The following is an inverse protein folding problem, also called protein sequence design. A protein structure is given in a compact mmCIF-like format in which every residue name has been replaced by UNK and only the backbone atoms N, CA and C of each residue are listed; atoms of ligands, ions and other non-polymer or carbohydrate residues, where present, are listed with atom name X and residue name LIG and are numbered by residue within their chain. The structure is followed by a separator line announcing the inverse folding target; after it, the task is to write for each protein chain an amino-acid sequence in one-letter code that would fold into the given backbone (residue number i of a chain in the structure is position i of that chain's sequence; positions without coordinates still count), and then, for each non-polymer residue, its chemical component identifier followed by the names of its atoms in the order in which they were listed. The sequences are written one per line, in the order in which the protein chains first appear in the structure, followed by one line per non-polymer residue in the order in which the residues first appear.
data_IF_952005333359
#
_entry.id   IF_952005333359
#
_cell.length_a   1.000
_cell.length_b   1.000
_cell.length_c   1.000
_cell.angle_alpha   90.00
_cell.angle_beta   90.00
_cell.angle_gamma   90.00
#
_symmetry.space_group_name_H-M   'P 1'
#
loop_
_entity.id
_entity.type
_entity.pdbx_description
1 polymer ?
#
# COMPACT_ATOMS: atom_id res chain seq x y z
N UNK A 1 -30.14 -22.37 -28.69
CA UNK A 1 -30.15 -21.56 -29.83
C UNK A 1 -29.85 -20.68 -29.23
N UNK A 2 -28.83 -19.28 -28.97
CA UNK A 2 -28.36 -18.02 -28.57
C UNK A 2 -28.50 -16.92 -30.02
N UNK A 3 -29.33 -16.01 -29.97
CA UNK A 3 -29.69 -14.85 -31.05
C UNK A 3 -27.89 -14.26 -30.44
N UNK A 4 -27.48 -13.97 -31.30
CA UNK A 4 -26.26 -12.63 -31.74
C UNK A 4 -26.79 -11.76 -32.28
N UNK A 5 -26.99 -10.21 -31.53
CA UNK A 5 -27.54 -9.19 -31.47
C UNK A 5 -26.15 -8.08 -31.93
N UNK A 6 -25.54 -8.10 -33.05
CA UNK A 6 -24.90 -7.44 -33.53
C UNK A 6 -25.04 -5.53 -33.72
N UNK A 7 -24.78 -5.40 -32.91
CA UNK A 7 -24.79 -3.66 -32.98
C UNK A 7 -23.87 -2.95 -34.07
N UNK A 8 -24.21 -2.98 -35.49
CA UNK A 8 -23.55 -2.40 -36.42
C UNK A 8 -23.49 -1.00 -36.26
N UNK A 9 -22.45 -0.39 -36.05
CA UNK A 9 -22.81 1.61 -35.56
C UNK A 9 -22.49 1.84 -37.34
N UNK A 10 -23.42 2.46 -38.02
CA UNK A 10 -23.51 3.21 -38.92
C UNK A 10 -22.35 4.07 -39.47
N UNK A 11 -21.55 4.19 -40.20
CA UNK A 11 -20.85 4.98 -40.06
C UNK A 11 -20.87 6.16 -40.48
N UNK A 12 -21.17 7.44 -39.64
CA UNK A 12 -21.44 8.84 -40.02
C UNK A 12 -20.24 9.45 -40.74
N UNK A 13 -20.39 10.22 -41.83
CA UNK A 13 -19.86 10.60 -42.87
C UNK A 13 -18.75 11.99 -42.33
N UNK A 14 -18.65 12.34 -41.00
CA UNK A 14 -17.44 13.53 -40.79
C UNK A 14 -17.17 13.23 -39.13
N UNK A 15 -15.17 12.77 -39.61
CA UNK A 15 -14.23 12.89 -38.85
C UNK A 15 -14.22 11.80 -37.59
N UNK A 16 -12.93 11.80 -37.64
CA UNK A 16 -12.84 10.17 -36.43
C UNK A 16 -13.19 10.44 -35.21
N UNK A 17 -14.13 9.00 -34.69
CA UNK A 17 -14.42 9.85 -33.53
C UNK A 17 -13.26 8.86 -32.60
N UNK A 18 -12.78 9.85 -31.87
CA UNK A 18 -11.59 9.78 -30.87
C UNK A 18 -12.23 9.22 -29.98
N UNK A 19 -12.31 7.82 -29.85
CA UNK A 19 -12.50 6.73 -28.27
C UNK A 19 -11.15 7.19 -27.58
N UNK A 20 -11.65 8.13 -27.12
CA UNK A 20 -11.30 8.30 -25.35
C UNK A 20 -11.51 6.74 -24.69
N UNK A 21 -10.76 5.85 -25.00
CA UNK A 21 -11.11 4.23 -24.51
C UNK A 21 -11.23 4.69 -22.73
N UNK A 22 -12.40 5.20 -22.47
CA UNK A 22 -12.79 4.74 -20.67
C UNK A 22 -12.17 3.27 -21.11
N UNK A 23 -11.03 2.88 -20.33
CA UNK A 23 -10.59 1.85 -19.73
C UNK A 23 -11.78 1.02 -19.42
N UNK A 24 -12.75 0.15 -19.68
CA UNK A 24 -13.45 0.17 -18.89
C UNK A 24 -12.33 -1.52 -18.13
N UNK A 25 -11.94 -1.19 -17.02
CA UNK A 25 -11.53 -2.42 -16.58
C UNK A 25 -12.38 -3.39 -16.42
N UNK A 26 -11.83 -4.29 -17.33
CA UNK A 26 -12.69 -5.92 -17.03
C UNK A 26 -12.66 -5.99 -15.45
N UNK A 27 -13.83 -5.83 -15.21
CA UNK A 27 -14.26 -6.74 -13.51
C UNK A 27 -13.86 -8.22 -13.51
N UNK A 28 -13.27 -9.40 -13.28
CA UNK A 28 -13.64 -10.21 -13.78
C UNK A 28 -14.87 -11.13 -13.29
N UNK A 29 -16.50 -10.58 -13.78
CA UNK A 29 -17.32 -11.23 -13.42
C UNK A 29 -17.69 -12.09 -14.25
N UNK A 30 -17.34 -13.55 -14.12
CA UNK A 30 -17.44 -14.43 -15.49
C UNK A 30 -16.84 -15.22 -14.37
N UNK A 31 -16.93 -16.97 -15.16
CA UNK A 31 -16.62 -18.16 -14.81
C UNK A 31 -15.55 -18.60 -14.24
N UNK A 32 -14.44 -17.41 -14.58
CA UNK A 32 -12.69 -17.92 -13.94
C UNK A 32 -12.52 -16.79 -12.52
N UNK A 33 -14.25 -16.05 -11.97
CA UNK A 33 -13.70 -15.53 -11.10
C UNK A 33 -13.35 -16.36 -9.52
N UNK A 34 -12.02 -16.37 -9.48
CA UNK A 34 -11.38 -17.10 -8.65
C UNK A 34 -11.55 -16.73 -6.74
N UNK A 35 -12.01 -17.50 -5.94
CA UNK A 35 -12.39 -17.14 -4.68
C UNK A 35 -11.48 -16.31 -4.12
N UNK A 36 -11.05 -16.10 -3.56
CA UNK A 36 -10.54 -14.93 -2.03
C UNK A 36 -11.11 -15.22 -0.62
N UNK A 37 -10.20 -15.72 -0.04
CA UNK A 37 -10.29 -15.92 1.51
C UNK A 37 -9.51 -14.77 2.54
N UNK A 38 -9.61 -14.41 4.12
CA UNK A 38 -9.42 -14.32 4.92
C UNK A 38 -9.37 -14.66 6.09
N UNK A 39 -7.99 -15.02 6.31
CA UNK A 39 -7.56 -16.19 7.42
C UNK A 39 -6.88 -15.32 8.50
N UNK A 40 -6.97 -15.61 9.70
CA UNK A 40 -5.88 -15.71 10.65
C UNK A 40 -4.63 -15.77 10.09
N UNK A 41 -3.72 -15.72 10.97
CA UNK A 41 -2.46 -16.07 10.79
C UNK A 41 -1.50 -17.14 10.22
N UNK A 42 -2.64 -18.24 11.47
CA UNK A 42 -2.24 -19.41 11.27
C UNK A 42 -2.41 -20.34 10.37
N UNK A 43 -3.57 -19.72 9.73
CA UNK A 43 -4.15 -20.49 8.39
C UNK A 43 -5.58 -21.22 9.05
N UNK A 44 -5.89 -21.35 10.20
CA UNK A 44 -6.93 -22.18 10.90
C UNK A 44 -8.31 -21.30 11.15
N UNK A 45 -8.42 -20.25 11.05
CA UNK A 45 -9.82 -19.53 11.20
C UNK A 45 -9.98 -19.04 9.44
N UNK A 46 -11.18 -18.85 9.11
CA UNK A 46 -11.11 -18.61 7.92
C UNK A 46 -12.50 -17.45 8.79
N UNK A 47 -12.11 -16.07 8.48
CA UNK A 47 -12.61 -14.93 8.38
C UNK A 47 -14.08 -14.37 7.38
N UNK A 48 -13.51 -14.22 6.71
CA UNK A 48 -13.76 -13.80 5.05
C UNK A 48 -13.84 -14.15 4.08
N UNK A 49 -14.80 -14.89 3.02
CA UNK A 49 -14.86 -15.35 1.79
C UNK A 49 -15.58 -14.46 0.68
N UNK A 50 -14.81 -13.76 -0.29
CA UNK A 50 -15.95 -13.40 -1.44
C UNK A 50 -15.17 -13.82 -2.53
N UNK A 51 -16.01 -13.78 -3.92
CA UNK A 51 -15.29 -14.28 -5.13
C UNK A 51 -15.17 -12.43 -5.55
N UNK A 52 -15.68 -11.72 -5.17
CA UNK A 52 -15.30 -10.16 -5.73
C UNK A 52 -14.16 -9.64 -4.56
N UNK A 53 -12.75 -9.48 -5.29
CA UNK A 53 -11.90 -8.31 -4.99
C UNK A 53 -12.80 -7.34 -4.17
N UNK A 54 -13.54 -6.39 -4.96
CA UNK A 54 -14.21 -5.23 -4.59
C UNK A 54 -14.90 -5.29 -2.78
N UNK A 55 -15.36 -6.57 -2.95
CA UNK A 55 -15.79 -6.37 -1.59
C UNK A 55 -14.63 -6.86 -0.39
N UNK A 56 -13.43 -6.93 -0.96
CA UNK A 56 -12.49 -6.62 0.39
C UNK A 56 -12.06 -5.34 0.73
N UNK A 57 -12.29 -4.39 -0.52
CA UNK A 57 -12.06 -3.24 -0.61
C UNK A 57 -13.10 -2.22 -0.14
N UNK A 58 -14.48 -2.31 -0.49
CA UNK A 58 -15.14 -1.46 -0.09
C UNK A 58 -16.11 -2.37 1.12
N UNK A 59 -16.08 -3.64 1.08
CA UNK A 59 -16.67 -4.05 2.67
C UNK A 59 -15.57 -3.84 4.48
N UNK A 60 -14.78 -4.45 3.64
CA UNK A 60 -13.74 -4.70 4.75
C UNK A 60 -12.80 -3.17 5.15
N UNK A 61 -13.15 -2.23 4.34
CA UNK A 61 -12.54 -0.84 3.96
C UNK A 61 -10.73 -1.18 3.71
N UNK A 62 -10.60 -2.43 2.83
CA UNK A 62 -9.19 -2.15 2.13
C UNK A 62 -8.77 -1.40 1.13
N UNK A 63 -7.51 -1.13 1.79
CA UNK A 63 -7.49 -0.24 0.13
C UNK A 63 -6.49 -1.68 -1.14
N UNK A 64 -7.12 -1.60 -2.13
CA UNK A 64 -6.47 -2.02 -3.30
C UNK A 64 -5.21 -2.67 -3.04
N UNK A 65 -4.25 -1.62 -3.20
CA UNK A 65 -2.80 -1.58 -3.61
C UNK A 65 -2.42 -2.45 -2.10
N UNK A 66 -2.77 -2.03 -0.84
CA UNK A 66 -2.25 -2.96 0.05
C UNK A 66 -2.98 -4.35 0.13
N UNK A 67 -4.17 -4.87 -0.30
CA UNK A 67 -4.76 -5.98 -0.52
C UNK A 67 -4.09 -6.74 -1.84
N UNK A 68 -4.23 -6.45 -2.95
CA UNK A 68 -3.16 -7.12 -3.77
C UNK A 68 -1.19 -7.33 -3.19
N UNK A 69 -1.03 -6.37 -2.61
CA UNK A 69 0.35 -6.34 -2.09
C UNK A 69 0.24 -7.80 -1.05
N UNK A 70 -0.06 -7.68 -0.24
CA UNK A 70 -0.49 -9.05 0.60
C UNK A 70 -1.10 -10.50 0.31
N UNK A 71 -1.85 -10.48 -0.69
CA UNK A 71 -2.18 -11.46 -1.56
C UNK A 71 -1.22 -12.33 -1.89
N UNK A 72 -0.39 -11.46 -3.00
CA UNK A 72 0.86 -11.47 -4.38
C UNK A 72 2.20 -12.33 -3.16
N UNK A 73 2.35 -11.18 -2.17
CA UNK A 73 3.50 -11.79 -1.53
C UNK A 73 3.17 -12.67 -0.56
N UNK A 74 2.32 -12.89 -0.15
CA UNK A 74 1.88 -13.83 0.90
C UNK A 74 2.09 -13.42 2.19
N UNK A 75 2.12 -11.95 2.44
CA UNK A 75 2.31 -10.96 3.66
C UNK A 75 1.51 -10.99 4.36
N UNK A 76 1.34 -10.96 6.09
CA UNK A 76 0.20 -10.73 6.80
C UNK A 76 -0.14 -9.09 7.08
N UNK A 77 -1.70 -8.91 6.37
CA UNK A 77 -1.90 -7.78 6.65
C UNK A 77 -1.95 -7.55 7.90
N UNK A 78 -1.89 -6.11 8.68
CA UNK A 78 -1.89 -6.01 10.51
C UNK A 78 -0.76 -7.27 11.06
N UNK A 79 0.02 -7.84 10.25
CA UNK A 79 0.93 -8.30 11.46
C UNK A 79 -0.22 -10.09 11.72
N UNK A 80 -1.50 -9.98 10.78
CA UNK A 80 -2.36 -10.82 11.93
C UNK A 80 -3.20 -11.53 10.47
N UNK A 81 -3.57 -10.98 9.36
CA UNK A 81 -4.61 -11.41 8.39
C UNK A 81 -3.49 -12.03 7.69
N UNK A 82 -4.20 -13.30 6.72
CA UNK A 82 -3.57 -13.91 5.41
C UNK A 82 -4.61 -13.73 4.82
N UNK A 83 -4.31 -13.43 3.45
CA UNK A 83 -5.26 -12.84 2.27
C UNK A 83 -4.71 -14.47 1.40
N UNK A 84 -5.51 -15.19 0.74
CA UNK A 84 -5.92 -16.67 -0.17
C UNK A 84 -6.40 -16.52 -1.23
N UNK A 85 -5.95 -17.13 -2.65
CA UNK A 85 -6.82 -16.77 -3.31
C UNK A 85 -7.22 -18.92 -3.40
N UNK A 86 -6.11 -19.61 -2.61
CA UNK A 86 -6.83 -21.06 -2.53
C UNK A 86 -7.29 -21.60 -1.25
N UNK A 87 -8.48 -22.02 -1.22
CA UNK A 87 -9.27 -22.61 0.12
C UNK A 87 -8.17 -23.34 1.16
N UNK A 88 -7.64 -22.97 2.47
CA UNK A 88 -6.62 -24.04 3.27
C UNK A 88 -7.62 -25.09 4.44
N UNK A 89 -7.45 -26.09 3.74
CA UNK A 89 -7.76 -27.63 4.02
C UNK A 89 -8.34 -27.71 5.48
N UNK A 90 -7.47 -26.97 6.53
CA UNK A 90 -7.30 -26.66 7.97
C UNK A 90 -8.22 -25.61 8.54
N UNK A 91 -8.70 -25.08 7.70
CA UNK A 91 -9.48 -23.48 8.30
C UNK A 91 -10.72 -24.02 8.53
N UNK A 92 -11.24 -23.83 9.70
CA UNK A 92 -12.87 -23.83 10.17
C UNK A 92 -13.67 -22.28 9.66
N UNK A 93 -14.18 -21.83 8.81
CA UNK A 93 -14.93 -20.70 8.84
C UNK A 93 -15.80 -20.17 10.17
N UNK A 94 -15.38 -19.12 10.07
CA UNK A 94 -15.99 -18.24 11.34
C UNK A 94 -17.25 -17.98 11.81
N UNK A 95 -18.00 -17.83 12.57
CA UNK A 95 -19.15 -17.68 12.43
C UNK A 95 -19.28 -16.15 12.61
N UNK A 96 -18.89 -15.12 12.37
CA UNK A 96 -18.67 -13.67 13.05
C UNK A 96 -19.04 -12.90 11.96
N UNK A 97 -19.95 -12.25 12.00
CA UNK A 97 -20.78 -11.53 11.01
C UNK A 97 -19.96 -10.77 10.23
N UNK A 98 -19.77 -9.87 8.93
CA UNK A 98 -18.93 -9.49 8.09
C UNK A 98 -18.92 -7.78 8.59
N UNK A 99 -20.12 -7.74 9.63
CA UNK A 99 -20.02 -6.34 10.28
C UNK A 99 -18.72 -6.19 11.26
N UNK A 100 -18.59 -7.57 12.58
CA UNK A 100 -17.96 -7.48 13.39
C UNK A 100 -16.24 -7.58 13.02
N UNK A 101 -16.19 -8.55 11.29
CA UNK A 101 -15.04 -8.75 10.75
C UNK A 101 -14.55 -7.26 10.40
N UNK A 102 -15.38 -6.07 10.07
CA UNK A 102 -15.28 -5.00 9.31
C UNK A 102 -14.17 -4.20 10.50
N UNK A 103 -15.18 -4.29 12.06
CA UNK A 103 -15.11 -3.59 13.25
C UNK A 103 -13.37 -4.01 13.90
N UNK A 104 -13.49 -5.03 13.69
CA UNK A 104 -12.51 -5.90 14.15
C UNK A 104 -10.72 -5.11 13.50
N UNK A 105 -10.87 -4.86 12.40
CA UNK A 105 -10.23 -4.61 11.43
C UNK A 105 -9.75 -3.17 11.59
N UNK A 106 -10.91 -1.88 11.88
CA UNK A 106 -10.75 -1.26 12.52
C UNK A 106 -10.36 -0.61 13.75
N UNK A 107 -10.47 -1.78 14.85
CA UNK A 107 -9.80 -1.87 15.81
C UNK A 107 -8.05 -1.92 15.58
N UNK A 108 -7.69 -2.78 15.09
CA UNK A 108 -6.59 -3.44 14.29
C UNK A 108 -5.90 -2.00 13.53
N UNK A 109 -6.16 -1.53 12.66
CA UNK A 109 -5.91 -0.47 12.57
C UNK A 109 -4.70 0.11 12.83
N UNK A 110 -6.25 1.01 14.18
CA UNK A 110 -5.85 2.00 15.19
C UNK A 110 -4.41 1.63 15.94
N UNK A 111 -4.86 0.63 16.83
CA UNK A 111 -3.56 -0.56 17.46
C UNK A 111 -2.62 -0.86 16.78
N UNK A 112 -2.26 -1.45 15.54
CA UNK A 112 -1.37 -1.17 14.62
C UNK A 112 -0.66 0.17 14.49
N UNK A 113 -1.28 1.44 13.93
CA UNK A 113 -1.00 2.71 14.12
C UNK A 113 -0.45 3.06 15.42
N UNK A 114 -0.83 2.98 16.29
CA UNK A 114 -0.41 2.73 17.74
C UNK A 114 0.97 2.62 18.13
N UNK A 115 1.10 1.26 17.73
CA UNK A 115 2.06 0.73 17.91
C UNK A 115 3.45 0.26 16.89
N UNK A 116 2.87 1.54 15.45
CA UNK A 116 4.38 1.55 14.60
C UNK A 116 5.23 2.40 15.04
N UNK A 117 6.31 1.46 15.24
CA UNK A 117 7.63 2.64 15.08
C UNK A 117 8.08 3.78 14.84
N UNK A 118 7.06 5.08 15.16
CA UNK A 118 7.52 6.29 14.62
C UNK A 118 9.18 6.00 13.99
N UNK A 119 9.20 5.98 12.76
CA UNK A 119 11.25 6.20 12.62
C UNK A 119 11.42 7.39 12.99
N UNK A 120 11.96 7.66 14.44
CA UNK A 120 12.15 8.35 15.49
C UNK A 120 12.64 9.77 14.55
N UNK A 121 12.06 10.81 14.28
CA UNK A 121 12.40 11.96 14.32
C UNK A 121 13.53 12.86 15.11
N UNK A 122 13.54 12.04 16.03
CA UNK A 122 14.34 11.97 16.76
C UNK A 122 15.52 11.77 16.70
N UNK A 123 16.01 11.06 15.98
CA UNK A 123 17.24 10.40 15.69
C UNK A 123 18.46 11.48 15.06
N UNK A 124 19.44 11.52 15.86
CA UNK A 124 20.79 11.79 15.95
C UNK A 124 21.37 11.76 14.11
N UNK A 125 21.82 13.03 13.64
CA UNK A 125 22.45 12.66 12.52
C UNK A 125 23.74 13.11 11.94
N UNK A 126 24.86 12.61 11.15
CA UNK A 126 25.27 13.74 10.84
C UNK A 126 25.73 14.10 9.19
N UNK A 127 25.62 15.85 9.05
CA UNK A 127 25.64 15.81 7.56
C UNK A 127 26.87 15.55 7.39
N UNK A 128 27.49 15.81 6.33
CA UNK A 128 28.90 15.36 5.76
C UNK A 128 29.08 16.08 4.65
N UNK A 129 29.69 16.78 4.38
CA UNK A 129 29.77 17.86 2.92
C UNK A 129 30.81 17.31 1.65
N UNK A 130 30.43 16.75 0.80
CA UNK A 130 30.72 15.55 -0.27
C UNK A 130 32.16 16.70 -0.86
N UNK A 131 32.19 18.02 -0.64
CA UNK A 131 33.37 18.87 -1.39
C UNK A 131 34.38 19.50 0.11
N UNK A 132 33.98 19.52 0.97
CA UNK A 132 34.86 20.05 2.07
C UNK A 132 35.08 19.51 3.31
N UNK A 133 34.17 18.15 2.96
CA UNK A 133 34.51 17.03 4.17
C UNK A 133 33.86 17.46 5.71
N UNK A 134 33.05 18.45 5.74
CA UNK A 134 32.86 18.66 6.73
C UNK A 134 32.08 18.27 7.72
N UNK A 135 31.79 18.21 9.01
CA UNK A 135 30.90 17.15 9.40
C UNK A 135 29.92 18.43 10.76
N UNK A 136 28.78 18.38 10.12
CA UNK A 136 27.64 19.20 11.35
C UNK A 136 26.96 17.99 11.78
N UNK A 137 26.96 17.94 13.15
CA UNK A 137 26.06 16.75 13.91
C UNK A 137 24.48 17.31 14.59
N UNK A 138 23.54 16.83 14.11
CA UNK A 138 22.48 17.45 14.86
C UNK A 138 21.87 16.26 15.80
N UNK A 139 20.96 16.60 16.67
CA UNK A 139 20.57 15.92 17.84
C UNK A 139 19.27 15.29 16.99
N UNK A 140 18.59 15.52 16.11
CA UNK A 140 17.45 15.43 15.53
C UNK A 140 17.73 15.84 13.60
N UNK A 141 16.76 15.12 13.19
CA UNK A 141 16.65 14.93 11.50
C UNK A 141 16.05 16.22 11.31
N UNK A 142 14.93 16.58 12.19
CA UNK A 142 14.35 18.23 12.22
C UNK A 142 15.41 18.85 11.95
N UNK A 143 16.63 19.12 13.14
CA UNK A 143 17.21 20.26 12.94
C UNK A 143 18.39 20.14 11.97
N UNK A 144 18.62 19.15 11.69
CA UNK A 144 19.34 18.99 9.82
C UNK A 144 18.48 19.78 9.16
N UNK A 145 17.18 19.34 8.78
CA UNK A 145 16.68 19.80 7.73
C UNK A 145 16.36 21.38 8.16
N UNK A 146 16.19 22.19 9.43
CA UNK A 146 16.77 23.94 9.15
C UNK A 146 17.82 23.72 8.97
N UNK A 147 18.76 23.27 9.41
CA UNK A 147 20.29 23.60 8.80
C UNK A 147 20.26 24.01 7.48
N UNK A 148 19.80 22.86 6.47
CA UNK A 148 19.63 22.59 5.04
C UNK A 148 18.41 24.00 4.79
N UNK A 149 17.72 24.40 4.73
CA UNK A 149 16.88 25.38 4.55
C UNK A 149 17.29 27.01 5.07
N UNK A 150 18.18 26.94 6.18
CA UNK A 150 19.17 28.33 6.50
C UNK A 150 19.78 28.85 5.13
N UNK A 151 20.68 27.34 4.43
CA UNK A 151 21.83 27.36 3.52
C UNK A 151 21.19 27.80 2.24
N UNK A 152 19.66 28.01 2.27
CA UNK A 152 18.97 28.04 0.76
C UNK A 152 18.54 26.68 0.12
N UNK A 153 19.15 25.49 0.53
CA UNK A 153 18.50 24.47 0.47
C UNK A 153 16.66 23.87 0.41
N UNK A 154 16.09 23.65 -0.23
CA UNK A 154 14.47 22.95 -0.21
C UNK A 154 14.79 21.30 0.32
N UNK A 155 14.74 21.29 1.92
CA UNK A 155 15.25 20.22 2.70
C UNK A 155 13.53 19.62 2.84
N UNK A 156 13.40 18.35 2.54
CA UNK A 156 11.93 17.95 3.07
C UNK A 156 12.79 17.11 4.01
N UNK A 157 12.14 16.31 5.17
CA UNK A 157 12.36 15.40 6.49
C UNK A 157 11.95 13.85 5.52
N UNK A 158 11.03 13.72 4.93
CA UNK A 158 10.69 12.23 4.33
C UNK A 158 12.13 11.81 3.74
N UNK A 159 12.28 13.13 2.52
CA UNK A 159 13.53 12.75 1.75
C UNK A 159 14.91 12.55 2.77
N UNK A 160 15.30 13.08 3.32
CA UNK A 160 16.21 13.26 4.53
C UNK A 160 16.13 11.99 5.20
N UNK A 161 15.57 10.94 5.81
CA UNK A 161 14.76 9.74 6.17
C UNK A 161 15.43 8.76 5.44
N UNK A 162 15.14 8.93 4.06
CA UNK A 162 15.16 7.67 3.04
C UNK A 162 16.46 7.99 2.82
N UNK A 163 17.32 8.75 2.86
CA UNK A 163 19.28 9.15 2.43
C UNK A 163 19.80 8.85 3.49
N UNK A 164 19.28 8.49 4.76
CA UNK A 164 20.14 8.17 6.22
C UNK A 164 21.00 6.93 5.75
N UNK A 165 22.33 6.86 5.75
CA UNK A 165 23.23 5.88 5.61
C UNK A 165 23.19 5.00 4.27
N UNK A 166 22.82 5.66 3.32
CA UNK A 166 23.09 5.18 1.43
C UNK A 166 24.18 5.99 1.23
N UNK A 167 24.72 6.61 1.53
CA UNK A 167 26.13 7.47 1.41
C UNK A 167 25.58 8.09 0.18
N UNK A 168 23.94 8.47 -0.98
CA UNK A 168 23.70 9.38 -1.78
C UNK A 168 23.79 10.00 -1.11
N UNK A 169 24.21 11.62 -1.98
CA UNK A 169 24.21 12.75 -1.87
C UNK A 169 22.70 13.35 -2.09
N UNK A 170 22.50 14.12 -1.06
CA UNK A 170 21.54 15.05 -1.08
C UNK A 170 22.05 16.96 -1.02
N UNK A 171 21.88 17.69 -1.81
CA UNK A 171 22.14 18.90 -1.59
C UNK A 171 23.64 19.20 -1.60
N UNK A 172 24.59 18.38 -1.70
CA UNK A 172 26.16 18.33 -1.62
C UNK A 172 26.54 17.77 -0.25
N UNK A 173 25.17 17.01 0.53
CA UNK A 173 26.15 16.63 1.95
C UNK A 173 25.45 15.01 1.92
N UNK A 174 26.23 14.41 2.43
CA UNK A 174 26.05 12.93 2.97
C UNK A 174 25.32 12.69 4.26
N UNK A 175 24.35 12.15 4.39
CA UNK A 175 23.73 11.98 5.49
C UNK A 175 24.55 10.58 6.39
N UNK A 176 24.37 10.78 7.81
CA UNK A 176 24.71 9.37 8.29
C UNK A 176 24.06 9.30 10.02
N UNK A 177 23.63 8.09 10.56
CA UNK A 177 23.11 8.08 11.73
C UNK A 177 24.30 8.38 12.88
N UNK A 178 24.34 8.99 13.68
CA UNK A 178 24.55 9.25 14.72
C UNK A 178 24.63 8.46 15.92
#
# INVERSE_FOLDING_TARGET
MVLEQYFLLLPAPQGPFDLNTIRVSNNPSGSTAKPLFMYNRDGSICYYKSIKQIDFVRTLGIHKVTFMKHLEQGTYYLNKYLFSIEELPNAEQSDITIEQVATMLDIDRVTTNKNKTLVPFSVAVTLININTKEEHKFPSIGNAVKFLKNISYPADQRTLVKRINTNIPYHGFTCHKY
#
